data_IF_541307256211
#
_entry.id   IF_541307256211
#
_cell.length_a   1.000
_cell.length_b   1.000
_cell.length_c   1.000
_cell.angle_alpha   90.00
_cell.angle_beta   90.00
_cell.angle_gamma   90.00
#
_symmetry.space_group_name_H-M   'P 1'
#
loop_
_entity.id
_entity.type
_entity.pdbx_description
1 polymer ?
#
# COMPACT_ATOMS: atom_id res chain seq x y z
N UNK A 1 -29.45 -36.91 -15.31
CA UNK A 1 -29.15 -36.63 -14.31
C UNK A 1 -28.39 -34.74 -14.27
N UNK A 2 -29.43 -33.59 -14.91
CA UNK A 2 -28.96 -32.67 -15.63
C UNK A 2 -28.14 -31.20 -14.54
N UNK A 3 -26.80 -31.54 -14.56
CA UNK A 3 -25.88 -30.69 -13.86
C UNK A 3 -26.67 -29.34 -14.60
N UNK A 4 -27.38 -28.48 -13.29
CA UNK A 4 -28.04 -27.03 -13.56
C UNK A 4 -25.96 -26.15 -13.98
N UNK A 5 -26.31 -25.68 -14.92
CA UNK A 5 -24.82 -24.85 -14.91
C UNK A 5 -25.38 -23.79 -13.97
N UNK A 6 -25.01 -23.65 -13.11
CA UNK A 6 -24.87 -22.20 -12.56
C UNK A 6 -24.18 -21.36 -13.22
N UNK A 7 -24.78 -20.44 -13.98
CA UNK A 7 -24.22 -19.57 -14.62
C UNK A 7 -23.35 -18.58 -13.13
N UNK A 8 -22.23 -18.93 -12.99
CA UNK A 8 -21.59 -17.55 -12.26
C UNK A 8 -21.82 -15.70 -13.18
N UNK A 9 -22.59 -15.42 -13.01
CA UNK A 9 -22.67 -13.65 -13.02
C UNK A 9 -21.74 -13.19 -13.03
N UNK A 10 -20.76 -13.04 -13.70
CA UNK A 10 -19.32 -12.04 -13.34
C UNK A 10 -20.19 -10.86 -12.59
N UNK A 11 -19.53 -10.57 -11.33
CA UNK A 11 -19.86 -9.05 -10.68
C UNK A 11 -19.18 -8.27 -11.83
N UNK A 12 -20.08 -6.82 -12.10
CA UNK A 12 -19.58 -6.01 -12.76
C UNK A 12 -18.75 -5.36 -11.90
N UNK A 13 -17.60 -4.32 -12.51
CA UNK A 13 -16.99 -3.31 -11.91
C UNK A 13 -17.39 -2.48 -10.74
N UNK A 14 -18.60 -1.76 -11.15
CA UNK A 14 -18.98 -0.62 -10.73
C UNK A 14 -19.86 -1.75 -9.37
N UNK A 15 -20.21 -2.37 -9.37
CA UNK A 15 -21.07 -2.81 -8.47
C UNK A 15 -19.92 -3.57 -7.23
N UNK A 16 -18.31 -4.05 -8.08
CA UNK A 16 -17.59 -4.66 -6.73
C UNK A 16 -17.10 -3.76 -6.46
N UNK A 17 -16.12 -2.37 -7.14
CA UNK A 17 -15.77 -1.21 -6.45
C UNK A 17 -16.97 -0.53 -4.87
N UNK A 18 -18.38 -0.78 -5.78
CA UNK A 18 -19.39 -0.18 -4.44
C UNK A 18 -19.46 -0.87 -3.28
N UNK A 19 -19.37 -1.89 -3.59
CA UNK A 19 -19.05 -2.82 -2.25
C UNK A 19 -17.90 -2.82 -1.66
N UNK A 20 -16.32 -2.83 -1.99
CA UNK A 20 -15.44 -2.29 -1.83
C UNK A 20 -15.42 -1.48 -0.95
N UNK A 21 -15.73 -0.03 -1.63
CA UNK A 21 -15.87 1.02 -0.56
C UNK A 21 -15.95 1.40 0.39
N UNK A 22 -16.89 0.06 1.10
CA UNK A 22 -17.56 0.02 2.50
C UNK A 22 -16.44 -0.72 3.11
N UNK A 23 -15.35 -0.98 2.92
CA UNK A 23 -14.52 -1.76 3.77
C UNK A 23 -13.36 -0.79 3.69
N UNK A 24 -13.44 -0.02 5.36
CA UNK A 24 -12.88 0.87 5.59
C UNK A 24 -11.31 0.35 5.71
N UNK A 25 -10.15 0.79 5.67
CA UNK A 25 -9.06 0.67 6.05
C UNK A 25 -7.97 2.11 5.96
N UNK A 26 -7.18 1.52 6.47
CA UNK A 26 -5.68 2.50 6.28
C UNK A 26 -5.13 2.86 5.32
N UNK A 27 -5.36 3.98 5.08
CA UNK A 27 -4.25 4.86 4.06
C UNK A 27 -2.82 4.74 4.16
N UNK A 28 -2.37 4.16 3.18
CA UNK A 28 -0.71 4.10 3.27
C UNK A 28 0.03 4.32 2.45
N UNK A 29 1.32 4.80 2.15
CA UNK A 29 1.84 5.46 1.43
C UNK A 29 3.45 3.80 1.13
N UNK A 30 3.32 3.00 0.36
CA UNK A 30 4.15 1.72 0.11
C UNK A 30 5.51 2.32 -0.65
N UNK A 31 6.53 2.24 -0.34
CA UNK A 31 7.85 3.01 -0.73
C UNK A 31 9.12 1.95 -1.21
N UNK A 32 9.69 2.08 -1.77
CA UNK A 32 10.68 1.15 -2.58
C UNK A 32 11.85 2.40 -2.89
N UNK A 33 13.34 1.68 -3.17
CA UNK A 33 14.49 2.29 -3.45
C UNK A 33 14.73 1.64 -4.71
N UNK A 34 15.24 1.93 -6.18
CA UNK A 34 15.76 1.58 -7.52
C UNK A 34 16.61 2.22 -7.99
N UNK A 35 17.62 1.56 -8.39
CA UNK A 35 18.76 2.47 -8.75
C UNK A 35 18.98 3.79 -8.44
N UNK A 36 18.86 3.35 -7.34
CA UNK A 36 19.56 5.01 -6.33
C UNK A 36 17.90 6.04 -6.42
N UNK A 37 16.91 5.83 -6.97
CA UNK A 37 15.73 6.41 -7.21
C UNK A 37 14.70 5.69 -5.96
N UNK A 38 14.23 7.06 -5.60
CA UNK A 38 12.65 6.87 -4.87
C UNK A 38 11.54 6.63 -5.59
N UNK A 39 10.60 5.39 -5.29
CA UNK A 39 9.53 5.11 -5.48
C UNK A 39 8.85 4.85 -4.77
N UNK A 40 6.85 5.29 -4.70
CA UNK A 40 5.87 4.80 -3.77
C UNK A 40 4.61 5.14 -4.56
N UNK A 41 3.78 4.64 -3.89
CA UNK A 41 2.32 4.30 -4.68
C UNK A 41 1.78 4.12 -3.22
N UNK A 42 0.18 5.03 -3.28
CA UNK A 42 -0.78 4.83 -2.30
C UNK A 42 -1.52 3.55 -2.29
N UNK A 43 -1.78 3.09 -1.02
CA UNK A 43 -2.52 1.62 -0.95
C UNK A 43 -3.53 1.42 0.09
N UNK A 44 -4.17 1.16 0.22
CA UNK A 44 -5.50 0.60 0.80
C UNK A 44 -5.60 -0.92 1.77
N UNK A 45 -4.66 -1.56 0.21
CA UNK A 45 -5.21 -2.99 -0.05
C UNK A 45 -3.93 -3.79 0.90
N UNK A 46 -3.69 -3.28 2.55
CA UNK A 46 -2.37 -3.72 3.22
C UNK A 46 -3.15 -4.55 4.04
N UNK A 47 -2.78 -5.83 4.68
CA UNK A 47 -3.19 -6.84 5.64
C UNK A 47 -1.96 -7.42 6.07
N UNK A 48 -2.21 -7.76 7.37
CA UNK A 48 -1.34 -8.61 8.36
C UNK A 48 -1.61 -10.22 7.44
N UNK A 49 -0.62 -11.25 7.75
CA UNK A 49 -0.55 -12.30 7.32
C UNK A 49 0.19 -13.43 8.14
N UNK A 50 1.16 -13.12 9.23
CA UNK A 50 1.56 -13.77 10.12
C UNK A 50 1.98 -13.29 10.89
N UNK A 51 1.64 -13.37 12.60
CA UNK A 51 3.07 -12.93 13.31
C UNK A 51 4.28 -13.45 13.74
N UNK A 52 4.24 -14.45 13.21
CA UNK A 52 5.32 -15.55 13.17
C UNK A 52 6.08 -16.50 12.13
N UNK A 53 6.56 -15.75 11.50
CA UNK A 53 7.66 -14.34 11.44
C UNK A 53 6.35 -13.11 11.17
N UNK A 54 6.76 -12.27 12.05
CA UNK A 54 5.74 -10.94 11.56
C UNK A 54 5.61 -10.56 9.83
N UNK A 55 4.91 -10.95 9.26
CA UNK A 55 4.61 -10.51 8.10
C UNK A 55 3.48 -9.68 7.22
N UNK A 56 3.72 -9.27 6.76
CA UNK A 56 1.86 -8.83 5.91
C UNK A 56 2.43 -8.41 4.65
N UNK A 57 1.12 -8.00 3.59
CA UNK A 57 0.82 -8.31 2.48
C UNK A 57 0.14 -6.90 1.75
N UNK A 58 0.89 -6.43 0.54
CA UNK A 58 0.75 -5.22 0.04
C UNK A 58 -0.27 -5.85 -1.40
N UNK A 59 -1.32 -5.15 -2.24
CA UNK A 59 -1.25 -5.29 -3.44
C UNK A 59 -1.08 -3.82 -4.12
N UNK A 60 -0.27 -4.30 -5.38
CA UNK A 60 -0.09 -3.54 -6.44
C UNK A 60 -0.38 -3.48 -7.58
N UNK A 61 -1.21 -2.46 -7.95
CA UNK A 61 -1.72 -2.39 -9.69
C UNK A 61 -0.03 -2.69 -10.99
N UNK A 62 -0.12 -3.63 -11.89
CA UNK A 62 0.82 -3.87 -12.69
C UNK A 62 0.98 -2.88 -13.75
N UNK A 63 -0.57 -1.84 -13.53
CA UNK A 63 -0.18 -1.01 -14.50
C UNK A 63 0.25 0.49 -14.36
N UNK A 64 0.86 0.26 -12.56
CA UNK A 64 1.19 1.36 -12.24
C UNK A 64 2.62 2.03 -13.04
N UNK A 65 2.73 3.00 -12.47
CA UNK A 65 4.09 3.94 -12.89
C UNK A 65 5.42 3.35 -12.43
N UNK A 66 5.55 3.05 -11.13
CA UNK A 66 6.58 2.49 -10.27
C UNK A 66 6.40 1.16 -10.22
N UNK A 67 5.52 0.54 -10.99
CA UNK A 67 5.58 -1.36 -10.85
C UNK A 67 6.39 -1.44 -11.02
N UNK A 68 7.76 -1.31 -12.13
CA UNK A 68 8.97 -1.97 -12.00
C UNK A 68 10.01 -1.71 -10.98
N UNK A 69 9.78 -0.71 -10.41
CA UNK A 69 10.71 -0.46 -9.09
C UNK A 69 10.02 -1.90 -8.50
N UNK A 70 8.95 -1.76 -7.70
CA UNK A 70 8.72 -2.35 -7.11
C UNK A 70 8.85 -4.35 -7.56
N UNK A 71 8.94 -4.10 -8.74
CA UNK A 71 8.78 -5.49 -9.34
C UNK A 71 10.60 -6.19 -9.12
N UNK A 72 11.15 -5.29 -9.18
CA UNK A 72 13.20 -5.66 -8.85
C UNK A 72 13.30 -5.17 -7.20
N UNK A 73 12.42 -5.12 -6.29
CA UNK A 73 13.22 -4.65 -4.93
C UNK A 73 13.13 -5.70 -4.43
N UNK A 74 14.19 -5.36 -3.22
CA UNK A 74 14.15 -6.49 -2.25
C UNK A 74 13.67 -6.13 -1.15
N UNK A 75 13.47 -5.33 -0.70
CA UNK A 75 12.56 -4.74 0.42
C UNK A 75 11.81 -2.90 -0.10
N UNK A 76 10.41 -2.90 0.74
CA UNK A 76 9.86 -1.84 0.45
C UNK A 76 9.60 -1.90 2.12
N UNK A 77 8.77 -0.24 2.34
CA UNK A 77 8.12 0.23 4.11
C UNK A 77 6.87 0.75 3.52
N UNK A 78 5.88 -0.12 4.01
CA UNK A 78 4.57 0.52 4.73
C UNK A 78 4.35 1.85 5.49
N UNK A 79 3.96 3.20 4.94
CA UNK A 79 4.16 4.11 5.73
C UNK A 79 2.31 4.33 6.03
N UNK A 80 1.74 4.25 7.00
CA UNK A 80 0.43 4.67 7.43
C UNK A 80 0.03 5.79 7.63
N UNK A 81 -0.71 6.73 7.45
CA UNK A 81 -0.74 7.91 7.11
C UNK A 81 -1.64 8.65 8.25
N UNK A 82 -1.44 9.47 8.72
CA UNK A 82 -1.69 10.06 10.02
C UNK A 82 -3.11 11.27 9.17
N UNK A 83 -4.22 11.50 9.98
CA UNK A 83 -5.09 12.67 9.51
C UNK A 83 -3.96 14.19 9.42
N UNK A 84 -4.48 14.76 8.71
CA UNK A 84 -3.94 15.94 8.08
C UNK A 84 -2.61 15.29 6.86
N UNK A 85 -2.33 13.95 5.99
CA UNK A 85 -1.73 14.02 5.35
C UNK A 85 -2.62 13.06 3.79
N UNK A 86 -3.70 14.06 3.83
CA UNK A 86 -4.17 13.38 2.31
C UNK A 86 -3.66 13.75 1.31
N UNK A 87 -3.04 14.86 1.51
CA UNK A 87 -2.19 15.40 0.09
C UNK A 87 -1.22 15.05 -0.07
N UNK A 88 -0.19 14.11 0.91
CA UNK A 88 0.47 12.95 0.65
C UNK A 88 0.12 12.21 -0.29
N UNK A 89 -1.08 11.29 0.66
CA UNK A 89 -1.58 10.09 -0.15
C UNK A 89 -1.95 10.84 -1.43
N UNK A 90 -2.49 11.88 -1.88
CA UNK A 90 -3.28 12.18 -3.29
C UNK A 90 -2.02 12.05 -4.11
N UNK A 91 -1.13 12.84 -4.24
CA UNK A 91 0.61 12.91 -4.55
C UNK A 91 0.87 11.07 -5.10
N UNK A 92 0.78 10.51 -4.50
CA UNK A 92 1.12 8.71 -4.62
C UNK A 92 -0.06 8.13 -4.78
N UNK A 93 -1.21 8.29 -5.09
CA UNK A 93 -2.42 7.94 -5.58
C UNK A 93 -2.72 8.30 -7.10
N UNK A 94 -2.11 9.55 -7.02
CA UNK A 94 -2.63 10.05 -8.46
C UNK A 94 -1.77 9.67 -9.78
N UNK A 95 -1.98 10.87 -10.40
CA UNK A 95 -1.40 11.14 -11.70
C UNK A 95 0.09 12.00 -11.77
N UNK A 96 0.40 11.94 -10.58
CA UNK A 96 1.66 12.60 -9.64
C UNK A 96 3.07 11.68 -10.76
N UNK A 97 3.61 12.82 -11.34
CA UNK A 97 5.09 12.22 -11.86
C UNK A 97 5.52 11.33 -10.34
N UNK A 98 6.77 10.44 -10.91
CA UNK A 98 7.01 9.61 -9.77
C UNK A 98 8.19 10.70 -9.14
N UNK A 99 9.14 11.63 -9.74
CA UNK A 99 9.99 12.17 -8.95
C UNK A 99 8.95 13.26 -8.53
N UNK A 100 7.86 13.69 -8.44
CA UNK A 100 7.33 15.05 -7.56
C UNK A 100 6.77 14.60 -6.26
N UNK A 101 6.89 12.83 -6.18
CA UNK A 101 5.31 12.19 -5.07
C UNK A 101 6.06 12.67 -3.78
N UNK A 102 7.46 12.59 -3.73
CA UNK A 102 8.27 12.62 -2.34
C UNK A 102 8.37 14.48 -1.91
N UNK A 103 7.31 15.29 -3.13
CA UNK A 103 7.93 16.69 -2.58
C UNK A 103 7.07 17.47 -1.07
N UNK A 104 6.48 16.45 -0.62
CA UNK A 104 5.73 16.83 0.89
C UNK A 104 6.03 15.56 1.33
N UNK A 105 5.87 16.09 3.07
CA UNK A 105 6.38 15.19 3.99
C UNK A 105 7.91 14.75 4.39
N UNK A 106 8.04 14.51 5.69
CA UNK A 106 9.59 14.54 5.85
C UNK A 106 10.18 13.16 5.54
N UNK A 107 10.60 12.62 4.79
CA UNK A 107 11.14 11.06 3.99
C UNK A 107 12.47 11.00 4.60
N UNK A 108 13.23 10.34 5.40
CA UNK A 108 14.34 9.82 5.75
C UNK A 108 14.15 8.14 5.15
N UNK A 109 15.71 8.28 5.00
CA UNK A 109 16.02 7.10 4.59
C UNK A 109 16.06 5.86 6.02
N UNK A 110 15.22 4.81 5.97
CA UNK A 110 15.21 3.49 6.50
C UNK A 110 16.78 2.77 6.74
N UNK A 111 16.25 1.69 7.43
CA UNK A 111 17.07 0.76 7.82
C UNK A 111 18.42 -0.02 6.29
N UNK A 112 17.10 -0.51 5.67
CA UNK A 112 16.98 -0.92 4.22
C UNK A 112 17.27 0.25 3.21
N UNK A 113 17.45 1.32 3.32
CA UNK A 113 17.41 2.54 2.37
C UNK A 113 16.72 2.43 1.77
N UNK A 114 15.23 2.22 2.25
CA UNK A 114 13.87 2.31 1.87
C UNK A 114 13.46 3.70 1.97
N UNK A 115 12.57 4.65 1.98
CA UNK A 115 12.33 5.86 2.19
C UNK A 115 11.01 5.29 3.32
N UNK A 116 11.37 6.31 4.13
CA UNK A 116 10.47 6.21 5.97
C UNK A 116 9.89 7.77 5.89
N UNK A 117 8.36 7.40 6.09
CA UNK A 117 7.88 8.72 6.47
C UNK A 117 8.31 9.17 8.29
N UNK A 118 8.90 10.39 8.16
CA UNK A 118 9.16 10.51 10.02
C UNK A 118 7.96 10.68 10.69
N UNK A 119 6.75 10.93 9.70
CA UNK A 119 5.87 11.72 10.88
C UNK A 119 4.44 10.85 10.46
N UNK A 120 4.95 9.47 10.16
CA UNK A 120 3.39 8.83 9.84
C UNK A 120 2.68 7.96 11.03
N UNK A 121 1.50 7.58 11.35
CA UNK A 121 1.41 7.07 12.28
C UNK A 121 2.04 6.01 12.57
N UNK A 122 2.30 5.27 11.88
CA UNK A 122 3.14 3.70 12.06
C UNK A 122 3.73 4.00 10.51
N UNK A 123 4.97 3.04 10.86
CA UNK A 123 6.35 2.43 9.62
C UNK A 123 6.78 1.08 9.55
N UNK A 124 6.07 0.23 8.57
CA UNK A 124 6.96 -1.19 8.50
C UNK A 124 7.81 -1.30 7.70
N UNK A 125 9.35 -1.36 7.80
CA UNK A 125 10.33 -2.51 6.93
C UNK A 125 10.05 -3.53 6.53
N UNK A 126 9.90 -3.70 5.56
CA UNK A 126 9.72 -5.30 4.97
C UNK A 126 11.02 -5.81 4.24
N UNK A 127 11.62 -7.01 4.12
CA UNK A 127 12.11 -7.91 3.15
C UNK A 127 10.93 -8.18 2.58
N UNK A 128 11.14 -8.18 0.95
CA UNK A 128 10.15 -8.78 0.13
C UNK A 128 10.77 -9.97 0.28
N UNK A 129 9.46 -11.40 0.81
CA UNK A 129 10.04 -12.67 0.91
C UNK A 129 8.88 -13.41 -0.52
N UNK A 130 8.16 -12.84 -0.96
CA UNK A 130 7.46 -13.66 -2.02
C UNK A 130 6.70 -12.37 -2.53
N UNK A 131 6.06 -13.22 -4.28
CA UNK A 131 5.11 -11.84 -4.99
C UNK A 131 4.40 -13.04 -5.91
N UNK A 132 2.95 -12.65 -5.92
CA UNK A 132 1.96 -13.58 -6.50
C UNK A 132 1.34 -12.44 -7.37
N UNK A 133 1.42 -12.90 -9.00
CA UNK A 133 0.84 -12.27 -9.80
C UNK A 133 -0.75 -12.81 -9.45
N UNK A 134 -2.07 -11.98 -9.61
CA UNK A 134 -3.30 -12.20 -9.38
C UNK A 134 -4.03 -10.81 -10.33
N UNK A 135 -4.36 -11.84 -11.28
CA UNK A 135 -4.74 -10.56 -12.63
C UNK A 135 -4.41 -9.19 -12.68
N UNK A 136 -4.86 -8.16 -12.76
CA UNK A 136 -4.41 -6.96 -12.79
C UNK A 136 -3.23 -6.23 -11.64
N UNK A 137 -3.23 -7.21 -10.79
CA UNK A 137 -2.05 -7.17 -9.53
C UNK A 137 -1.60 -7.70 -8.91
N UNK A 138 -0.42 -6.83 -8.51
CA UNK A 138 0.87 -8.22 -7.80
C UNK A 138 0.96 -8.48 -6.54
N UNK A 139 0.85 -9.02 -5.27
CA UNK A 139 0.94 -9.10 -4.23
C UNK A 139 1.92 -9.36 -3.42
N UNK A 140 2.11 -8.49 -2.84
CA UNK A 140 3.62 -8.42 -2.56
C UNK A 140 3.63 -9.13 -0.78
N UNK A 141 4.78 -9.91 -0.50
CA UNK A 141 4.44 -10.38 0.92
C UNK A 141 5.81 -9.41 1.53
N UNK A 142 6.05 -9.04 2.44
CA UNK A 142 6.60 -8.50 3.04
C UNK A 142 6.94 -9.54 4.36
N UNK A 143 8.43 -9.66 4.73
CA UNK A 143 8.42 -10.22 6.54
C UNK A 143 9.16 -8.65 6.85
N UNK A 144 8.27 -8.33 8.02
CA UNK A 144 8.65 -7.06 8.91
C UNK A 144 10.21 -7.35 9.25
N UNK A 145 11.04 -6.51 9.56
CA UNK A 145 12.11 -6.62 10.17
C UNK A 145 12.52 -5.49 10.72
N UNK A 146 11.42 -4.40 11.14
CA UNK A 146 11.56 -3.27 11.49
C UNK A 146 9.90 -2.44 11.48
N UNK A 147 9.50 -1.94 12.67
CA UNK A 147 8.68 -1.14 12.83
C UNK A 147 8.73 -0.17 13.80
N UNK A 148 8.49 1.48 13.35
CA UNK A 148 8.07 3.13 14.48
C UNK A 148 6.66 3.45 14.71
N UNK A 149 5.93 3.15 15.50
CA UNK A 149 5.16 3.66 15.91
C UNK A 149 5.05 5.23 16.50
N UNK A 150 3.82 5.69 16.57
CA UNK A 150 3.72 6.94 17.03
C UNK A 150 2.44 6.51 17.49
N UNK A 151 2.66 6.57 18.69
CA UNK A 151 1.33 6.10 19.86
C UNK A 151 -0.01 7.19 19.84
N UNK A 152 0.94 8.59 19.87
CA UNK A 152 0.12 9.91 20.49
C UNK A 152 -0.69 10.10 18.66
N UNK A 153 -0.66 9.42 18.02
CA UNK A 153 -1.20 9.80 16.24
C UNK A 153 -2.25 8.82 16.15
N UNK A 154 -3.35 9.56 15.65
CA UNK A 154 -4.48 8.64 14.99
C UNK A 154 -3.86 8.25 13.50
N UNK A 155 -5.37 7.35 13.05
CA UNK A 155 -4.41 7.01 11.43
C UNK A 155 -5.88 7.54 10.41
N UNK A 156 -5.07 7.84 9.37
CA UNK A 156 -5.85 8.19 8.49
C UNK A 156 -6.54 6.71 7.89
N UNK A 157 -7.68 7.07 7.77
CA UNK A 157 -8.47 5.99 7.02
C UNK A 157 -9.75 6.77 5.67
N UNK A 158 -9.95 5.32 5.00
CA UNK A 158 -10.35 5.96 3.97
C UNK A 158 -11.69 4.65 4.38
N UNK A 159 -12.99 4.89 4.03
CA UNK A 159 -14.17 4.24 3.53
C UNK A 159 -15.27 5.30 2.40
N UNK A 160 -16.14 4.75 2.03
CA UNK A 160 -17.04 5.19 1.50
C UNK A 160 -16.73 6.59 0.17
N UNK A 161 -15.49 6.36 0.09
CA UNK A 161 -14.53 7.13 -1.22
C UNK A 161 -14.80 8.22 -0.39
N UNK A 162 -14.15 8.49 0.79
CA UNK A 162 -13.93 9.64 1.72
C UNK A 162 -12.84 9.17 2.40
N UNK A 163 -12.10 10.16 3.11
CA UNK A 163 -10.98 10.29 4.37
C UNK A 163 -11.80 10.31 5.77
N UNK A 164 -11.34 9.71 6.31
CA UNK A 164 -11.77 9.92 7.61
C UNK A 164 -10.85 9.68 9.04
N UNK A 165 -10.84 10.65 9.71
CA UNK A 165 -9.92 10.37 10.84
C UNK A 165 -10.62 9.22 12.22
N UNK A 166 -9.09 8.74 12.26
CA UNK A 166 -9.54 7.19 13.08
C UNK A 166 -8.94 7.52 14.70
#
# INVERSE_FOLDING_TARGET
>A
MNMMNHGVDNVDKATFRSGMSRLGSAVNVVTTRHDGKRYGFTASAVCSVSDTPATLLVCINRASSCFHAFENASCFCVNTLMPGQENISNLFGGKTRVDDRFALGDWREGLTGVPVLADASASFECELTNAVDEATHRILFGRVIRIRENEERATLLYCMRRYLNG
#
